data_IF_299097881311
#
_entry.id   IF_299097881311
#
_cell.length_a   1.000
_cell.length_b   1.000
_cell.length_c   1.000
_cell.angle_alpha   90.00
_cell.angle_beta   90.00
_cell.angle_gamma   90.00
#
_symmetry.space_group_name_H-M   'P 1'
#
loop_
_entity.id
_entity.type
_entity.pdbx_description
1 polymer ?
#
# COMPACT_ATOMS: atom_id res chain seq x y z
N UNK A 1 -25.39 2.44 -7.50
CA UNK A 1 -24.27 2.12 -8.15
C UNK A 1 -24.10 0.53 -7.82
N UNK A 2 -23.53 -0.40 -8.40
CA UNK A 2 -23.82 -2.04 -7.59
C UNK A 2 -22.02 -1.46 -6.81
N UNK A 3 -22.32 -3.10 -6.26
CA UNK A 3 -20.98 -3.43 -6.08
C UNK A 3 -19.87 -4.02 -6.71
N UNK A 4 -18.59 -4.07 -6.55
CA UNK A 4 -18.01 -4.84 -7.12
C UNK A 4 -17.28 -6.35 -5.90
N UNK A 5 -17.83 -7.07 -6.39
CA UNK A 5 -16.94 -8.71 -5.01
C UNK A 5 -15.79 -9.05 -5.99
N UNK A 6 -14.63 -9.18 -5.21
CA UNK A 6 -13.85 -10.34 -5.74
C UNK A 6 -13.52 -10.95 -4.94
N UNK A 7 -12.70 -12.43 -5.27
CA UNK A 7 -12.61 -13.29 -4.40
C UNK A 7 -10.96 -13.88 -4.90
N UNK A 8 -10.95 -14.81 -4.25
CA UNK A 8 -9.27 -15.59 -4.62
C UNK A 8 -7.80 -14.86 -4.33
N UNK A 9 -7.44 -15.12 -5.49
CA UNK A 9 -6.29 -14.26 -5.67
C UNK A 9 -6.26 -12.57 -6.00
N UNK A 10 -7.64 -12.36 -7.33
CA UNK A 10 -8.18 -11.72 -7.45
C UNK A 10 -7.86 -10.46 -6.01
N UNK A 11 -8.55 -10.85 -5.49
CA UNK A 11 -8.72 -10.14 -4.32
C UNK A 11 -7.72 -10.37 -3.02
N UNK A 12 -6.77 -10.84 -3.13
CA UNK A 12 -5.55 -10.91 -2.88
C UNK A 12 -4.52 -10.03 -2.81
N UNK A 13 -4.29 -10.22 -4.06
CA UNK A 13 -3.28 -9.41 -5.36
C UNK A 13 -3.66 -7.85 -5.09
N UNK A 14 -5.17 -7.36 -5.29
CA UNK A 14 -5.73 -6.25 -4.87
C UNK A 14 -5.41 -6.13 -3.46
N UNK A 15 -5.08 -6.16 -2.54
CA UNK A 15 -4.89 -6.17 -0.92
C UNK A 15 -3.42 -6.11 -1.10
N UNK A 16 -2.55 -6.97 -1.49
CA UNK A 16 -1.04 -6.91 -1.55
C UNK A 16 -0.33 -5.63 -2.36
N UNK A 17 -1.10 -5.16 -3.56
CA UNK A 17 -0.91 -3.45 -3.99
C UNK A 17 -0.97 -2.43 -3.30
N UNK A 18 -2.08 -2.34 -2.58
CA UNK A 18 -2.84 -1.52 -1.86
C UNK A 18 -1.42 -1.75 -0.44
N UNK A 19 -1.04 -2.58 -0.15
CA UNK A 19 -0.18 -2.33 1.16
C UNK A 19 1.03 -2.24 0.84
N UNK A 20 1.34 -3.02 -0.16
CA UNK A 20 2.97 -2.34 -1.07
C UNK A 20 2.69 -1.31 -1.15
N UNK A 21 2.39 -0.45 -1.97
CA UNK A 21 1.78 1.20 -1.81
C UNK A 21 2.14 1.84 -0.47
N UNK A 22 1.34 1.24 0.08
CA UNK A 22 1.52 1.90 1.73
C UNK A 22 3.17 1.70 2.53
N UNK A 23 3.64 0.31 3.01
CA UNK A 23 4.74 0.10 3.64
C UNK A 23 5.75 0.48 2.57
N UNK A 24 5.67 0.59 1.41
CA UNK A 24 6.86 1.42 0.37
C UNK A 24 7.37 2.39 0.47
N UNK A 25 6.16 3.77 1.19
CA UNK A 25 5.81 5.09 1.68
C UNK A 25 6.67 4.48 2.95
N UNK A 26 6.22 4.22 3.94
CA UNK A 26 6.03 4.01 5.24
C UNK A 26 7.79 3.62 5.83
N UNK A 27 8.29 2.81 4.92
CA UNK A 27 9.35 2.07 5.54
C UNK A 27 10.54 2.99 4.93
N UNK A 28 10.56 4.01 4.31
CA UNK A 28 11.44 4.79 3.86
C UNK A 28 11.87 6.12 4.89
N UNK A 29 10.71 5.98 5.68
CA UNK A 29 11.07 6.53 7.00
C UNK A 29 11.91 6.33 8.39
N UNK A 30 11.73 5.06 8.72
CA UNK A 30 11.87 4.38 9.50
C UNK A 30 13.76 4.46 10.36
N UNK A 31 13.92 4.78 11.29
CA UNK A 31 15.24 4.76 12.03
C UNK A 31 15.82 6.17 12.16
N UNK A 32 16.87 6.24 12.54
CA UNK A 32 17.60 7.82 12.97
C UNK A 32 18.41 8.10 11.46
N UNK A 33 18.05 7.18 10.17
CA UNK A 33 18.62 7.55 9.09
C UNK A 33 17.49 7.54 7.89
N UNK A 34 16.07 7.78 8.32
CA UNK A 34 14.99 7.57 7.77
C UNK A 34 15.09 8.97 6.73
N UNK A 35 14.33 9.05 5.68
CA UNK A 35 14.21 10.05 4.11
C UNK A 35 12.60 10.38 4.61
N UNK A 36 12.64 12.03 4.28
CA UNK A 36 11.23 12.54 4.11
C UNK A 36 10.46 11.94 3.14
N UNK A 37 9.48 12.13 2.78
CA UNK A 37 8.56 11.72 2.41
C UNK A 37 7.55 13.13 2.01
N UNK A 38 6.81 13.64 0.99
CA UNK A 38 6.69 14.50 0.68
C UNK A 38 4.73 14.40 0.05
N UNK A 39 4.08 15.22 0.74
CA UNK A 39 2.65 15.22 0.12
C UNK A 39 2.01 16.17 -0.50
N UNK A 40 1.61 15.88 -1.85
CA UNK A 40 1.21 17.02 -2.49
C UNK A 40 -0.28 16.87 -2.72
#
# INVERSE_FOLDING_TARGET
MAKMIAFDEDARRGLERGMNTSADTVKVTLGPRGRNVVLE
#
